data_IF_684681153592
#
_entry.id   IF_684681153592
#
_cell.length_a   1.000
_cell.length_b   1.000
_cell.length_c   1.000
_cell.angle_alpha   90.00
_cell.angle_beta   90.00
_cell.angle_gamma   90.00
#
_symmetry.space_group_name_H-M   'P 1'
#
loop_
_entity.id
_entity.type
_entity.pdbx_description
1 polymer ?
#
# COMPACT_ATOMS: atom_id res chain seq x y z
N UNK A 1 -25.80 4.70 33.40
CA UNK A 1 -26.58 3.57 33.42
C UNK A 1 -27.42 3.43 32.74
N UNK A 2 -27.42 1.90 32.02
CA UNK A 2 -28.26 0.87 31.79
C UNK A 2 -28.34 1.02 29.83
N UNK A 3 -27.37 0.46 29.33
CA UNK A 3 -27.42 -0.11 28.41
C UNK A 3 -26.18 -1.31 27.90
N UNK A 4 -25.36 -2.32 28.36
CA UNK A 4 -26.28 -3.49 28.41
C UNK A 4 -26.78 -4.07 26.90
N UNK A 5 -25.98 -3.85 25.79
CA UNK A 5 -26.24 -4.54 24.67
C UNK A 5 -25.73 -4.73 23.59
N UNK A 6 -24.71 -4.77 23.91
CA UNK A 6 -23.49 -5.50 22.82
C UNK A 6 -22.45 -6.01 22.43
N UNK A 7 -23.03 -7.21 22.62
CA UNK A 7 -21.54 -8.23 22.60
C UNK A 7 -22.75 -9.99 21.81
N UNK A 8 -22.46 -10.50 21.46
CA UNK A 8 -22.96 -11.51 20.39
C UNK A 8 -23.97 -11.50 19.31
N UNK A 9 -24.24 -11.38 18.09
CA UNK A 9 -24.54 -12.16 17.34
C UNK A 9 -23.42 -12.84 16.21
N UNK A 10 -22.12 -13.54 16.58
CA UNK A 10 -21.56 -14.19 15.53
C UNK A 10 -22.69 -15.37 15.13
N UNK A 11 -22.55 -14.85 13.80
CA UNK A 11 -23.42 -16.27 12.56
C UNK A 11 -22.15 -15.30 11.77
N UNK A 12 -21.57 -16.79 11.13
CA UNK A 12 -21.16 -17.06 9.91
C UNK A 12 -21.65 -17.61 9.21
N UNK A 13 -21.97 -16.74 7.93
CA UNK A 13 -22.87 -17.29 6.74
C UNK A 13 -22.23 -16.39 5.36
N UNK A 14 -21.16 -17.17 4.82
CA UNK A 14 -20.78 -16.73 3.31
C UNK A 14 -21.71 -15.60 2.99
N UNK A 15 -20.66 -14.53 2.48
CA UNK A 15 -21.12 -13.24 1.90
C UNK A 15 -21.32 -13.15 0.60
N UNK A 16 -22.36 -13.06 0.24
CA UNK A 16 -23.05 -12.88 -1.52
C UNK A 16 -23.43 -11.27 -1.21
N UNK A 17 -22.25 -10.37 -1.89
CA UNK A 17 -22.47 -8.55 -1.85
C UNK A 17 -23.58 -8.19 -2.22
N UNK A 18 -23.89 -8.69 -3.47
CA UNK A 18 -24.77 -8.30 -4.42
C UNK A 18 -26.54 -8.30 -3.55
N UNK A 19 -26.87 -9.24 -2.80
CA UNK A 19 -28.44 -9.12 -2.15
C UNK A 19 -27.77 -8.46 -0.23
N UNK A 20 -26.54 -8.30 0.00
CA UNK A 20 -26.19 -7.23 0.85
C UNK A 20 -26.65 -5.69 0.10
N UNK A 21 -26.18 -5.67 -0.73
CA UNK A 21 -26.34 -4.11 -1.49
C UNK A 21 -28.02 -3.63 -2.02
N UNK A 22 -28.39 -4.86 -1.79
CA UNK A 22 -30.21 -4.53 -2.57
C UNK A 22 -30.97 -4.93 -1.56
N UNK A 23 -30.65 -5.14 -0.35
CA UNK A 23 -31.06 -5.05 1.32
C UNK A 23 -30.78 -3.75 1.29
N UNK A 24 -29.24 -3.33 1.91
CA UNK A 24 -29.05 -1.60 2.19
C UNK A 24 -30.00 -0.95 1.48
N UNK A 25 -29.59 -0.70 0.14
CA UNK A 25 -30.20 -0.09 -0.97
C UNK A 25 -32.51 -0.08 -0.25
N UNK A 26 -32.71 -0.74 -0.11
CA UNK A 26 -34.21 -0.98 -0.08
C UNK A 26 -34.67 -0.35 1.24
N UNK A 27 -33.62 -0.84 2.07
CA UNK A 27 -33.82 -0.03 3.53
C UNK A 27 -33.87 1.43 3.83
N UNK A 28 -32.40 2.01 2.89
CA UNK A 28 -32.32 3.32 2.97
C UNK A 28 -33.43 3.97 2.27
N UNK A 29 -33.91 3.38 1.06
CA UNK A 29 -35.44 3.73 0.50
C UNK A 29 -36.52 4.07 1.15
N UNK A 30 -37.12 3.04 2.34
CA UNK A 30 -37.74 3.26 3.17
C UNK A 30 -37.41 3.65 3.91
N UNK A 31 -36.09 4.10 5.05
CA UNK A 31 -35.92 5.42 5.90
C UNK A 31 -36.22 6.39 5.43
N UNK A 32 -36.29 6.89 3.96
CA UNK A 32 -36.32 8.38 3.29
C UNK A 32 -37.73 8.24 3.40
N UNK A 33 -38.52 7.55 2.73
CA UNK A 33 -39.92 7.23 2.01
C UNK A 33 -40.90 7.93 4.04
N UNK A 34 -40.18 7.28 4.85
CA UNK A 34 -40.73 6.95 6.70
C UNK A 34 -40.24 8.54 6.73
N UNK A 35 -39.45 9.08 6.70
CA UNK A 35 -38.72 10.29 7.16
C UNK A 35 -39.24 11.60 5.85
N UNK A 36 -40.21 11.04 4.84
CA UNK A 36 -41.02 12.05 4.18
C UNK A 36 -42.29 12.09 4.74
N UNK A 37 -43.20 11.19 4.77
CA UNK A 37 -43.92 10.92 5.52
C UNK A 37 -44.09 11.38 6.96
N UNK A 38 -43.29 11.39 8.00
CA UNK A 38 -43.24 11.82 9.33
C UNK A 38 -43.17 13.38 8.94
N UNK A 39 -42.47 14.13 7.86
CA UNK A 39 -42.49 15.48 7.60
C UNK A 39 -43.71 15.68 7.27
N UNK A 40 -44.58 15.25 6.21
CA UNK A 40 -46.06 15.63 5.74
C UNK A 40 -46.77 15.39 6.76
N UNK A 41 -46.99 14.12 7.80
CA UNK A 41 -47.88 14.65 8.46
C UNK A 41 -47.63 15.19 9.57
N UNK A 42 -46.70 15.81 10.00
CA UNK A 42 -46.21 17.22 10.81
C UNK A 42 -46.89 18.51 10.28
N UNK A 43 -46.98 18.44 9.07
CA UNK A 43 -46.71 19.91 8.49
C UNK A 43 -48.21 20.26 8.40
N UNK A 44 -49.05 18.89 7.70
CA UNK A 44 -50.35 19.92 7.33
C UNK A 44 -51.73 19.38 7.72
N UNK A 45 -52.02 18.43 9.03
CA UNK A 45 -53.26 18.24 9.42
C UNK A 45 -53.32 18.14 11.13
N UNK A 46 -53.68 19.03 11.82
CA UNK A 46 -54.24 19.19 12.59
C UNK A 46 -54.97 17.93 13.77
N UNK A 47 -54.87 16.47 13.84
CA UNK A 47 -55.79 15.51 13.36
C UNK A 47 -55.44 14.78 15.23
N UNK A 48 -56.35 14.43 15.82
CA UNK A 48 -57.01 13.81 16.80
C UNK A 48 -55.73 12.27 17.11
N UNK A 49 -55.52 12.25 18.00
CA UNK A 49 -54.50 11.14 18.84
C UNK A 49 -55.14 10.38 18.19
N UNK A 50 -56.11 9.93 18.11
CA UNK A 50 -56.85 8.73 18.22
C UNK A 50 -56.35 8.09 16.70
N UNK A 51 -56.35 9.34 15.43
CA UNK A 51 -56.23 9.11 13.95
C UNK A 51 -54.47 8.59 14.09
N UNK A 52 -53.68 9.35 14.78
CA UNK A 52 -51.84 9.26 14.46
C UNK A 52 -52.06 7.60 15.40
N UNK A 53 -52.07 7.05 16.23
CA UNK A 53 -52.59 5.23 16.69
C UNK A 53 -52.71 4.64 15.39
N UNK A 54 -53.85 4.79 15.00
CA UNK A 54 -54.47 3.99 13.74
C UNK A 54 -53.12 3.63 12.64
N UNK A 55 -52.85 5.22 12.28
CA UNK A 55 -51.89 5.14 10.84
C UNK A 55 -50.50 4.33 11.30
N UNK A 56 -50.17 4.29 12.90
CA UNK A 56 -48.77 3.66 12.79
C UNK A 56 -49.01 2.52 13.16
N UNK A 57 -49.93 2.38 13.82
CA UNK A 57 -50.59 0.45 13.68
C UNK A 57 -50.61 0.11 12.19
N UNK A 58 -51.48 0.50 11.60
CA UNK A 58 -51.44 0.52 10.13
C UNK A 58 -50.34 0.12 9.35
N UNK A 59 -48.99 1.07 9.43
CA UNK A 59 -47.89 1.09 8.83
C UNK A 59 -46.99 0.34 8.78
N UNK A 60 -46.89 -0.26 10.82
CA UNK A 60 -46.33 -1.07 11.09
C UNK A 60 -46.60 -2.61 10.71
N UNK A 61 -47.70 -3.14 10.80
CA UNK A 61 -48.74 -3.73 9.49
C UNK A 61 -48.16 -4.17 8.10
N UNK A 62 -48.21 -3.00 7.74
CA UNK A 62 -48.05 -2.97 6.02
C UNK A 62 -46.48 -3.26 6.09
N UNK A 63 -45.63 -3.15 7.16
CA UNK A 63 -44.00 -3.18 7.03
C UNK A 63 -43.67 -4.71 7.37
N UNK A 64 -44.25 -5.15 8.31
CA UNK A 64 -43.74 -6.68 8.51
C UNK A 64 -44.56 -7.63 7.56
N UNK A 65 -45.75 -7.46 6.64
CA UNK A 65 -46.17 -7.55 5.17
C UNK A 65 -44.86 -7.71 4.26
N UNK A 66 -44.95 -7.03 4.71
CA UNK A 66 -43.33 -6.65 3.48
C UNK A 66 -42.50 -7.65 3.69
N UNK A 67 -42.15 -7.08 4.79
CA UNK A 67 -40.39 -8.54 5.52
C UNK A 67 -40.78 -9.50 5.22
N UNK A 68 -42.26 -10.05 5.08
CA UNK A 68 -42.40 -11.86 5.00
C UNK A 68 -42.39 -11.51 4.02
N UNK A 69 -42.96 -11.16 3.11
CA UNK A 69 -43.58 -11.33 1.31
C UNK A 69 -42.12 -11.81 1.30
N UNK A 70 -40.76 -10.60 1.43
CA UNK A 70 -39.32 -10.20 0.90
C UNK A 70 -39.03 -12.26 1.70
N UNK A 71 -39.29 -12.28 2.77
CA UNK A 71 -38.05 -13.48 3.43
C UNK A 71 -39.27 -14.91 2.58
N UNK A 72 -40.53 -14.82 2.19
CA UNK A 72 -40.98 -15.27 1.18
C UNK A 72 -40.33 -15.83 -0.04
N UNK A 73 -40.25 -14.81 -0.89
CA UNK A 73 -39.85 -14.41 -2.09
C UNK A 73 -38.28 -15.60 -2.05
N UNK A 74 -37.74 -14.88 -0.75
CA UNK A 74 -36.02 -15.39 -0.49
C UNK A 74 -36.21 -17.30 -0.53
N UNK A 75 -37.40 -17.71 -0.12
CA UNK A 75 -36.94 -18.48 0.28
C UNK A 75 -37.63 -19.59 -1.31
N UNK A 76 -37.75 -19.26 -1.79
CA UNK A 76 -38.21 -19.55 -3.67
C UNK A 76 -36.72 -19.61 -4.32
N UNK A 77 -35.91 -18.49 -3.84
CA UNK A 77 -35.27 -18.38 -5.08
C UNK A 77 -33.97 -19.87 -4.35
N UNK A 78 -33.82 -19.93 -2.73
CA UNK A 78 -33.53 -21.04 -2.26
C UNK A 78 -33.45 -22.48 -2.69
N UNK A 79 -34.59 -22.79 -2.92
CA UNK A 79 -34.98 -23.76 -3.76
C UNK A 79 -34.86 -23.95 -5.25
N UNK A 80 -34.91 -23.24 -6.02
CA UNK A 80 -34.15 -23.19 -7.45
C UNK A 80 -32.94 -23.54 -7.57
N UNK A 81 -32.14 -22.77 -6.39
CA UNK A 81 -30.80 -23.31 -6.33
C UNK A 81 -30.38 -24.43 -5.86
N UNK A 82 -30.74 -24.97 -4.71
CA UNK A 82 -31.08 -26.63 -4.62
C UNK A 82 -31.01 -27.59 -5.85
N UNK A 83 -32.29 -27.06 -6.23
CA UNK A 83 -32.31 -28.09 -7.61
C UNK A 83 -31.40 -28.09 -8.72
N UNK A 84 -30.60 -27.25 -8.76
CA UNK A 84 -28.97 -26.87 -9.66
C UNK A 84 -27.76 -27.47 -8.99
N UNK A 85 -28.00 -27.49 -8.07
CA UNK A 85 -27.02 -28.11 -7.16
C UNK A 85 -27.18 -29.19 -7.11
N UNK A 86 -27.77 -30.29 -7.23
CA UNK A 86 -28.26 -31.40 -7.20
C UNK A 86 -27.98 -31.87 -8.65
N UNK A 87 -28.32 -31.42 -9.43
CA UNK A 87 -27.94 -31.60 -11.01
C UNK A 87 -26.58 -31.84 -11.30
N UNK A 88 -25.58 -30.92 -10.53
CA UNK A 88 -24.15 -31.05 -10.89
C UNK A 88 -23.36 -32.40 -9.81
N UNK A 89 -24.03 -32.44 -8.96
CA UNK A 89 -23.61 -33.58 -8.14
C UNK A 89 -23.78 -35.06 -8.89
N UNK A 90 -24.43 -35.20 -10.00
CA UNK A 90 -24.63 -36.50 -10.63
C UNK A 90 -23.37 -36.75 -11.80
N UNK A 91 -23.07 -35.08 -12.14
CA UNK A 91 -21.96 -35.22 -12.99
C UNK A 91 -20.32 -35.02 -12.76
N UNK A 92 -20.28 -35.46 -11.23
CA UNK A 92 -19.43 -35.14 -10.62
C UNK A 92 -18.30 -36.81 -9.91
N UNK A 93 -19.33 -37.68 -10.55
CA UNK A 93 -18.69 -39.38 -10.82
C UNK A 93 -17.39 -39.72 -11.47
N UNK A 94 -16.64 -38.97 -12.22
CA UNK A 94 -15.51 -39.92 -12.63
C UNK A 94 -14.40 -38.98 -12.54
N UNK A 95 -14.24 -38.04 -11.32
CA UNK A 95 -12.72 -37.35 -11.27
C UNK A 95 -12.24 -37.53 -9.85
N UNK A 96 -11.53 -38.70 -9.76
CA UNK A 96 -10.90 -38.97 -8.00
C UNK A 96 -9.86 -37.51 -8.26
N UNK A 97 -10.18 -36.57 -7.37
CA UNK A 97 -9.33 -36.05 -6.99
C UNK A 97 -8.29 -36.37 -6.10
N UNK A 98 -6.44 -36.54 -5.85
CA UNK A 98 -6.20 -37.14 -5.23
C UNK A 98 -5.63 -36.22 -4.20
N UNK A 99 -6.49 -36.74 -2.89
CA UNK A 99 -6.16 -36.75 -1.36
C UNK A 99 -4.47 -36.33 -0.75
N UNK A 100 -4.14 -35.29 -1.51
CA UNK A 100 -2.81 -35.17 -0.87
C UNK A 100 -2.43 -35.07 0.59
N UNK A 101 -2.30 -36.14 1.19
CA UNK A 101 -1.77 -35.33 2.74
C UNK A 101 -0.50 -34.43 2.56
N UNK A 102 -0.17 -33.48 2.79
CA UNK A 102 -0.09 -32.69 2.57
C UNK A 102 0.67 -32.40 4.64
N UNK A 103 1.22 -33.84 4.97
CA UNK A 103 2.45 -33.79 5.41
C UNK A 103 3.31 -32.37 5.89
N UNK A 104 3.28 -31.33 7.12
CA UNK A 104 4.46 -30.63 6.93
C UNK A 104 5.76 -31.18 7.19
N UNK A 105 6.60 -30.59 5.88
CA UNK A 105 7.96 -31.67 6.47
C UNK A 105 8.61 -30.89 7.52
N UNK A 106 9.92 -32.29 7.77
CA UNK A 106 10.28 -31.93 9.58
C UNK A 106 11.32 -30.93 9.41
N UNK A 107 11.32 -30.30 10.30
CA UNK A 107 12.73 -28.52 10.61
C UNK A 107 14.06 -29.38 9.63
N UNK A 108 14.12 -30.62 9.76
CA UNK A 108 15.48 -31.27 8.88
C UNK A 108 15.46 -31.57 7.54
N UNK A 109 14.12 -31.50 7.09
CA UNK A 109 13.35 -31.56 5.49
C UNK A 109 13.24 -30.53 4.81
N UNK A 110 13.05 -29.44 5.89
CA UNK A 110 12.67 -28.03 5.25
C UNK A 110 14.39 -27.24 5.28
N UNK A 111 14.30 -27.67 3.97
CA UNK A 111 15.84 -26.80 3.36
C UNK A 111 16.07 -25.26 4.02
N UNK A 112 17.59 -24.62 4.09
CA UNK A 112 17.75 -23.32 4.63
C UNK A 112 16.59 -22.54 3.77
N UNK A 113 15.54 -22.28 4.80
CA UNK A 113 15.22 -20.80 4.39
C UNK A 113 15.66 -19.64 3.64
N UNK A 114 15.17 -19.15 2.38
CA UNK A 114 15.85 -18.04 1.52
C UNK A 114 16.29 -17.10 2.61
N UNK A 115 16.93 -16.11 2.68
CA UNK A 115 17.48 -14.96 3.08
C UNK A 115 16.38 -13.70 2.66
N UNK A 116 15.93 -13.78 2.19
CA UNK A 116 14.48 -12.36 1.36
C UNK A 116 13.14 -13.34 0.84
N UNK A 117 12.44 -12.69 1.61
CA UNK A 117 11.06 -13.33 1.34
C UNK A 117 10.15 -12.64 0.19
N UNK A 118 10.48 -13.58 -0.87
CA UNK A 118 9.63 -13.10 -2.23
C UNK A 118 8.04 -12.28 -2.19
N UNK A 119 7.70 -12.86 -0.99
CA UNK A 119 6.00 -12.51 -0.69
C UNK A 119 5.92 -11.61 0.21
N UNK A 120 7.04 -10.94 0.54
CA UNK A 120 6.37 -9.66 1.53
C UNK A 120 7.47 -8.51 0.90
N UNK A 121 7.00 -7.39 0.52
CA UNK A 121 7.48 -6.43 0.08
C UNK A 121 7.25 -5.38 1.35
N UNK A 122 8.61 -4.50 0.95
CA UNK A 122 8.64 -3.68 2.01
C UNK A 122 9.33 -1.94 1.73
N UNK A 123 8.25 -0.87 1.46
CA UNK A 123 9.16 0.12 1.07
C UNK A 123 9.30 1.21 2.07
N UNK A 124 11.02 1.15 2.55
CA UNK A 124 11.53 2.18 3.15
C UNK A 124 11.24 3.63 2.79
N UNK A 125 10.38 3.97 2.52
CA UNK A 125 9.76 5.17 1.71
C UNK A 125 11.19 6.58 1.55
N UNK A 126 11.78 6.95 1.15
CA UNK A 126 12.75 8.31 0.61
C UNK A 126 11.65 9.63 0.55
N UNK A 127 11.53 10.55 1.65
CA UNK A 127 10.63 11.54 1.31
C UNK A 127 11.17 12.39 -0.20
N UNK A 128 9.76 13.00 -0.42
CA UNK A 128 9.71 13.93 -1.77
C UNK A 128 10.27 13.04 -3.07
N UNK A 129 10.10 11.89 -2.97
CA UNK A 129 10.65 10.93 -4.31
C UNK A 129 9.48 10.46 -4.91
N UNK A 130 8.51 10.54 -4.57
CA UNK A 130 7.43 10.32 -5.65
C UNK A 130 6.88 8.96 -4.31
N UNK A 131 7.34 8.44 -3.35
CA UNK A 131 6.80 7.14 -2.59
C UNK A 131 5.30 7.32 -2.63
N UNK A 132 4.55 8.13 -2.49
CA UNK A 132 2.92 8.27 -2.38
C UNK A 132 2.33 7.71 -3.38
N UNK A 133 2.95 8.15 -4.58
CA UNK A 133 2.42 7.74 -5.80
C UNK A 133 2.58 6.30 -6.14
N UNK A 134 3.91 6.12 -5.48
CA UNK A 134 4.49 4.01 -5.74
C UNK A 134 2.97 3.35 -4.57
N UNK A 135 2.79 4.17 -3.49
CA UNK A 135 1.84 3.69 -2.43
C UNK A 135 0.54 3.31 -3.13
N UNK A 136 -0.07 4.59 -3.58
CA UNK A 136 -1.63 4.62 -3.92
C UNK A 136 -1.60 3.76 -5.40
N UNK A 137 -0.34 3.22 -6.31
CA UNK A 137 -0.37 1.90 -7.02
C UNK A 137 -0.36 0.77 -6.53
N UNK A 138 0.40 0.43 -5.40
CA UNK A 138 -0.11 -0.71 -4.73
C UNK A 138 -1.27 -1.16 -4.04
N UNK A 139 -1.68 -0.05 -3.07
CA UNK A 139 -3.36 0.57 -3.34
C UNK A 139 -4.15 0.04 -4.01
N UNK A 140 -4.46 0.29 -5.59
CA UNK A 140 -4.96 -0.13 -6.74
C UNK A 140 -4.99 -1.45 -7.38
N UNK A 141 -3.46 -1.86 -7.21
CA UNK A 141 -3.51 -3.27 -7.43
C UNK A 141 -3.49 -4.38 -6.15
N UNK A 142 -3.72 -3.75 -5.66
CA UNK A 142 -3.74 -5.36 -4.61
C UNK A 142 -4.89 -6.06 -4.47
N UNK A 143 -6.62 -5.61 -4.64
CA UNK A 143 -7.42 -6.34 -5.54
C UNK A 143 -7.00 -6.97 -6.94
N UNK A 144 -6.17 -6.64 -7.65
CA UNK A 144 -6.19 -7.05 -8.69
C UNK A 144 -5.01 -8.40 -8.77
N UNK A 145 -3.85 -7.63 -7.60
CA UNK A 145 -2.79 -9.05 -7.69
C UNK A 145 -2.78 -10.23 -6.59
N UNK A 146 -4.23 -9.68 -5.99
CA UNK A 146 -4.48 -10.77 -4.66
C UNK A 146 -3.44 -10.51 -3.42
N UNK A 147 -2.85 -9.43 -3.14
CA UNK A 147 -2.33 -9.43 -2.08
C UNK A 147 -2.32 -8.06 -0.74
N UNK A 148 -2.56 -7.74 0.31
CA UNK A 148 -3.05 -6.85 1.10
C UNK A 148 -1.58 -5.69 1.47
N UNK A 149 -2.34 -4.40 1.00
CA UNK A 149 -1.17 -3.20 1.78
C UNK A 149 -1.87 -2.87 2.83
N UNK A 150 -0.45 -3.03 3.84
CA UNK A 150 -0.34 -2.38 5.33
C UNK A 150 0.35 -1.11 5.47
N UNK A 151 -0.80 0.47 5.86
CA UNK A 151 0.80 1.05 6.35
C UNK A 151 0.91 1.06 7.49
N UNK A 152 2.12 1.36 8.07
CA UNK A 152 2.53 1.28 8.90
C UNK A 152 2.21 1.84 9.65
N UNK A 153 2.83 2.33 11.03
CA UNK A 153 2.27 3.44 11.77
C UNK A 153 3.61 4.26 11.21
N UNK A 154 3.23 5.86 11.60
CA UNK A 154 4.39 6.64 11.20
C UNK A 154 5.63 6.88 12.74
N UNK A 155 6.42 6.91 12.26
CA UNK A 155 7.45 7.11 13.51
C UNK A 155 8.65 7.64 12.89
N UNK A 156 9.94 7.58 14.24
CA UNK A 156 11.55 8.36 13.59
C UNK A 156 12.55 7.54 12.41
N UNK A 157 13.12 7.78 11.88
CA UNK A 157 13.72 7.56 10.33
C UNK A 157 14.90 6.87 11.14
N UNK A 158 15.89 6.97 12.45
CA UNK A 158 16.54 6.82 13.13
C UNK A 158 16.54 5.62 14.09
N UNK A 159 16.84 4.64 14.41
CA UNK A 159 16.12 3.67 15.07
C UNK A 159 17.34 3.10 15.93
N UNK A 160 17.10 2.85 17.12
CA UNK A 160 18.05 2.08 17.86
C UNK A 160 18.10 0.60 17.68
N UNK A 161 19.46 0.10 17.70
CA UNK A 161 19.06 -1.74 17.85
C UNK A 161 18.24 -1.99 18.66
N UNK A 162 17.64 -1.70 19.21
CA UNK A 162 16.60 -1.89 20.70
C UNK A 162 15.43 -1.52 19.64
N UNK A 163 14.99 -0.48 19.38
CA UNK A 163 14.23 0.13 18.20
C UNK A 163 13.66 -0.73 16.90
N UNK A 164 14.94 -1.26 16.19
CA UNK A 164 14.71 -1.91 15.28
C UNK A 164 14.71 -3.36 15.34
N UNK A 165 14.73 -4.07 16.47
CA UNK A 165 14.28 -5.60 16.88
C UNK A 165 12.79 -5.09 17.22
N UNK A 166 12.40 -4.40 17.95
CA UNK A 166 11.10 -3.65 17.95
C UNK A 166 10.06 -3.92 16.94
N UNK A 167 10.07 -3.05 15.92
CA UNK A 167 10.14 -2.74 14.62
C UNK A 167 9.58 -4.08 14.00
N UNK A 168 11.11 -4.93 13.77
CA UNK A 168 10.96 -6.41 13.32
C UNK A 168 9.94 -7.12 13.88
N UNK A 169 9.75 -6.94 15.16
CA UNK A 169 9.35 -8.18 16.32
C UNK A 169 7.21 -7.74 15.52
N UNK A 170 7.03 -6.53 15.46
CA UNK A 170 5.72 -5.99 15.19
C UNK A 170 5.49 -6.90 13.91
N UNK A 171 6.72 -6.71 12.83
CA UNK A 171 5.91 -6.36 11.30
C UNK A 171 5.99 -8.08 11.33
N UNK A 172 7.08 -8.97 11.82
CA UNK A 172 7.10 -10.70 11.61
C UNK A 172 5.18 -10.67 12.11
N UNK A 173 5.11 -10.50 13.35
CA UNK A 173 3.86 -10.71 13.88
C UNK A 173 2.88 -9.99 13.19
N UNK A 174 2.62 -9.44 12.45
CA UNK A 174 1.61 -8.63 11.15
C UNK A 174 1.69 -9.61 10.18
N UNK A 175 2.79 -10.45 9.84
CA UNK A 175 3.28 -10.91 8.78
C UNK A 175 2.55 -12.67 8.88
N UNK A 176 2.65 -12.77 10.31
CA UNK A 176 1.91 -14.28 10.70
C UNK A 176 0.26 -13.71 10.91
N UNK A 177 -0.12 -12.90 11.08
CA UNK A 177 -1.63 -13.01 11.40
C UNK A 177 -2.37 -12.11 10.56
N UNK A 178 -1.82 -12.19 8.82
CA UNK A 178 -2.04 -12.25 7.61
C UNK A 178 -2.03 -13.05 6.43
N UNK A 179 -2.72 -13.04 5.31
CA UNK A 179 -2.57 -13.92 4.02
C UNK A 179 -1.28 -13.77 3.38
N UNK A 180 -0.04 -14.06 2.93
CA UNK A 180 0.58 -13.40 2.38
C UNK A 180 0.06 -13.53 0.66
N UNK A 181 0.37 -12.81 -0.66
CA UNK A 181 1.12 -11.61 -0.51
C UNK A 181 1.18 -10.35 0.38
N UNK A 182 2.00 -9.64 0.92
CA UNK A 182 1.91 -8.83 1.53
C UNK A 182 2.90 -7.48 1.29
N UNK A 183 2.84 -6.18 1.48
CA UNK A 183 2.93 -5.13 1.26
C UNK A 183 3.57 -3.86 2.46
N UNK A 184 4.14 -3.19 2.49
CA UNK A 184 4.30 -2.56 3.84
C UNK A 184 5.20 -0.93 3.51
N UNK A 185 4.51 -0.03 3.46
CA UNK A 185 5.10 1.36 3.86
C UNK A 185 5.33 1.92 4.63
N UNK A 186 6.37 2.63 4.85
CA UNK A 186 7.09 3.36 6.35
C UNK A 186 8.43 4.13 5.76
N UNK A 187 8.35 5.43 6.09
CA UNK A 187 9.70 6.03 6.20
C UNK A 187 10.58 6.05 7.40
N UNK A 188 11.81 5.26 6.78
CA UNK A 188 12.59 5.10 7.66
C UNK A 188 13.93 4.37 7.01
N UNK A 189 15.36 4.74 7.68
CA UNK A 189 16.52 4.27 7.32
C UNK A 189 16.55 2.19 6.90
N UNK A 190 16.92 2.00 6.30
CA UNK A 190 17.24 0.45 5.49
C UNK A 190 17.88 -0.11 7.02
N UNK A 191 17.25 -1.43 7.33
CA UNK A 191 17.23 -2.21 8.43
C UNK A 191 17.75 -3.58 7.70
N UNK A 192 18.80 -3.91 8.12
CA UNK A 192 18.75 -5.06 8.05
C UNK A 192 18.36 -6.18 8.49
N UNK A 193 17.45 -7.09 8.11
CA UNK A 193 16.45 -8.51 9.16
C UNK A 193 17.70 -9.20 9.42
N UNK A 194 18.38 -9.73 9.19
CA UNK A 194 19.28 -10.59 8.72
C UNK A 194 20.68 -11.38 9.79
N UNK A 195 20.43 -9.71 10.37
CA UNK A 195 21.06 -9.78 11.60
C UNK A 195 20.42 -9.25 12.96
N UNK A 196 19.49 -9.58 12.77
CA UNK A 196 18.23 -9.91 14.08
C UNK A 196 17.86 -11.43 13.88
N UNK A 197 18.29 -12.27 12.94
CA UNK A 197 17.96 -13.60 12.49
C UNK A 197 16.32 -14.02 12.62
N UNK A 198 16.73 -12.72 11.37
CA UNK A 198 15.00 -12.63 10.66
C UNK A 198 15.03 -12.59 9.14
N UNK A 199 14.04 -13.45 8.67
CA UNK A 199 14.02 -13.28 6.91
C UNK A 199 14.16 -11.79 6.84
N UNK A 200 14.58 -11.54 5.58
CA UNK A 200 14.15 -10.09 5.21
C UNK A 200 13.14 -9.51 3.97
N UNK A 201 12.37 -8.72 4.25
CA UNK A 201 11.72 -8.38 3.27
C UNK A 201 12.09 -8.42 2.10
N UNK A 202 11.75 -8.11 0.78
CA UNK A 202 12.06 -7.81 -0.56
C UNK A 202 11.47 -6.35 -0.47
N UNK A 203 13.07 -5.37 -0.39
CA UNK A 203 12.78 -3.73 -0.39
C UNK A 203 12.89 -3.58 -1.88
N UNK A 204 12.06 -2.47 -2.16
CA UNK A 204 12.08 -0.95 -2.69
C UNK A 204 11.82 -0.01 -2.88
N UNK A 205 12.46 0.91 -3.56
CA UNK A 205 12.24 2.32 -3.46
C UNK A 205 12.12 3.24 -4.93
N UNK A 206 11.40 4.12 -4.70
CA UNK A 206 12.16 5.34 -5.83
C UNK A 206 12.35 6.55 -5.46
N UNK A 207 13.73 6.71 -6.08
CA UNK A 207 14.50 8.25 -6.10
C UNK A 207 14.45 9.54 -7.13
N UNK A 208 14.90 10.88 -6.67
CA UNK A 208 14.62 11.30 -7.51
C UNK A 208 15.86 12.05 -7.62
N UNK A 209 16.35 12.88 -8.85
CA UNK A 209 17.37 14.04 -8.90
C UNK A 209 17.43 14.31 -7.72
N UNK A 210 18.92 14.61 -6.77
CA UNK A 210 19.04 15.18 -5.73
C UNK A 210 19.07 16.68 -5.91
N UNK A 211 19.57 17.28 -6.82
CA UNK A 211 18.89 19.21 -7.33
C UNK A 211 17.36 19.37 -6.65
N UNK A 212 16.89 18.69 -7.37
CA UNK A 212 15.32 18.37 -7.81
C UNK A 212 14.51 18.08 -6.46
N UNK A 213 15.08 17.25 -5.75
CA UNK A 213 14.37 16.71 -4.15
C UNK A 213 14.68 17.64 -3.59
N UNK A 214 15.76 18.35 -3.32
CA UNK A 214 16.01 19.38 -2.48
C UNK A 214 14.86 20.56 -2.54
N UNK A 215 14.55 21.20 -4.20
CA UNK A 215 13.86 21.99 -4.66
C UNK A 215 12.53 21.41 -4.41
N UNK A 216 11.81 20.27 -4.20
CA UNK A 216 10.76 20.36 -3.71
C UNK A 216 10.38 20.83 -2.13
N UNK A 217 11.25 20.37 -1.20
CA UNK A 217 10.92 20.68 -0.27
C UNK A 217 10.29 22.32 0.48
N UNK A 218 10.99 23.42 -0.14
CA UNK A 218 10.44 24.54 -0.80
C UNK A 218 9.10 24.88 -0.85
N UNK A 219 8.58 23.64 -2.02
CA UNK A 219 7.31 24.04 -1.49
C UNK A 219 6.16 23.45 -1.02
N UNK A 220 7.25 22.71 0.14
CA UNK A 220 6.11 22.28 1.36
C UNK A 220 5.92 22.92 2.65
N UNK A 221 7.03 24.30 2.60
CA UNK A 221 7.11 24.96 3.22
C UNK A 221 8.49 25.16 4.67
N UNK A 222 9.21 24.26 3.87
CA UNK A 222 10.62 23.97 4.31
C UNK A 222 11.62 24.16 3.37
N UNK A 223 12.57 25.02 3.49
CA UNK A 223 13.45 25.97 2.23
C UNK A 223 15.06 24.94 2.83
N UNK A 224 15.32 24.33 1.86
CA UNK A 224 16.68 23.49 2.28
C UNK A 224 17.94 24.72 2.42
N UNK A 225 18.35 24.33 3.70
CA UNK A 225 19.59 24.89 4.35
C UNK A 225 21.12 25.35 3.57
N UNK A 226 21.33 23.78 2.33
CA UNK A 226 21.89 24.37 1.89
C UNK A 226 21.54 25.00 0.10
N UNK A 227 20.21 24.92 -0.02
CA UNK A 227 19.79 26.14 -1.15
C UNK A 227 19.99 27.45 -0.98
N UNK A 228 19.29 27.57 0.33
CA UNK A 228 19.21 28.90 0.78
C UNK A 228 21.11 29.75 0.98
N UNK A 229 22.10 28.50 1.41
CA UNK A 229 23.14 28.73 1.81
C UNK A 229 23.83 29.33 0.37
N UNK A 230 23.63 28.14 -1.21
CA UNK A 230 23.87 28.93 -2.33
C UNK A 230 23.78 30.32 -2.79
N UNK A 231 22.39 30.28 -2.48
CA UNK A 231 21.59 31.64 -2.52
C UNK A 231 22.54 32.84 -2.30
N UNK A 232 23.01 32.93 -0.70
CA UNK A 232 23.67 33.46 -0.01
C UNK A 232 24.76 33.38 -0.47
N UNK A 233 25.28 32.75 -1.31
CA UNK A 233 27.19 32.34 -1.66
C UNK A 233 27.88 32.67 -0.30
N UNK A 234 27.43 31.60 0.59
CA UNK A 234 28.51 31.54 1.90
C UNK A 234 29.13 30.04 1.29
N UNK A 235 30.03 30.10 2.75
CA UNK A 235 30.52 28.48 2.55
C UNK A 235 29.22 27.66 3.04
N UNK A 236 28.92 26.66 2.16
CA UNK A 236 27.70 25.14 2.75
C UNK A 236 28.46 24.47 3.41
N UNK A 237 27.84 23.96 4.36
CA UNK A 237 27.67 22.61 4.92
C UNK A 237 26.59 21.69 4.75
N UNK A 238 26.87 20.34 4.33
CA UNK A 238 25.83 19.54 3.92
C UNK A 238 25.19 18.59 5.06
N UNK A 239 25.79 18.79 6.70
CA UNK A 239 24.93 18.24 7.34
C UNK A 239 23.49 18.77 7.95
N UNK A 240 22.86 20.17 7.70
CA UNK A 240 21.66 19.97 8.08
C UNK A 240 20.76 19.13 7.18
N UNK A 241 21.16 18.88 6.04
CA UNK A 241 20.26 18.28 4.96
C UNK A 241 20.00 16.72 4.74
N UNK A 242 21.40 16.60 5.63
CA UNK A 242 21.85 15.22 5.20
C UNK A 242 21.09 13.83 5.52
N UNK A 243 19.46 13.94 6.77
CA UNK A 243 18.63 13.47 6.46
C UNK A 243 17.37 13.36 5.98
N UNK A 244 17.51 14.24 4.93
CA UNK A 244 16.92 14.38 3.58
C UNK A 244 17.60 13.61 2.19
N UNK A 245 18.09 13.21 2.21
CA UNK A 245 19.17 12.28 1.18
C UNK A 245 18.91 10.84 0.91
N UNK A 246 19.28 10.41 -0.38
CA UNK A 246 19.03 9.10 -0.60
C UNK A 246 19.84 8.40 -0.10
N UNK A 247 20.86 8.48 -0.05
CA UNK A 247 21.93 7.13 0.45
C UNK A 247 21.72 7.07 2.08
N UNK A 248 21.11 7.56 3.11
CA UNK A 248 21.44 7.29 4.36
C UNK A 248 19.79 6.12 4.51
N UNK A 249 19.03 6.23 3.33
CA UNK A 249 17.59 5.49 3.25
C UNK A 249 18.45 4.12 3.09
N UNK A 250 19.48 3.88 2.17
CA UNK A 250 19.88 2.79 1.75
C UNK A 250 21.17 2.14 2.49
N UNK A 251 21.89 2.80 3.07
CA UNK A 251 23.01 2.69 3.31
C UNK A 251 22.40 2.18 4.95
N UNK A 252 21.18 2.49 5.74
CA UNK A 252 21.17 1.92 6.74
C UNK A 252 21.21 3.03 8.32
N UNK A 253 21.16 2.01 9.31
CA UNK A 253 21.38 2.88 10.72
C UNK A 253 22.43 3.44 11.26
N UNK A 254 23.90 2.90 10.58
CA UNK A 254 24.36 3.21 10.93
C UNK A 254 25.46 4.82 10.99
N UNK A 255 26.10 4.75 11.84
CA UNK A 255 26.32 6.27 12.14
C UNK A 255 27.02 6.88 11.09
N UNK A 256 27.74 6.26 9.99
CA UNK A 256 28.51 6.83 8.67
C UNK A 256 28.06 7.25 7.71
N UNK A 257 26.45 6.22 7.65
CA UNK A 257 25.18 6.51 6.57
C UNK A 257 24.74 8.06 6.93
N UNK A 258 25.21 8.89 7.87
CA UNK A 258 24.66 10.36 7.81
C UNK A 258 25.56 11.44 8.05
N UNK A 259 26.93 10.75 6.96
CA UNK A 259 27.75 11.48 7.02
C UNK A 259 28.27 12.04 5.85
N UNK A 260 28.27 13.48 5.31
CA UNK A 260 27.76 13.83 4.64
C UNK A 260 29.18 13.47 3.04
N UNK A 261 29.03 13.31 2.31
CA UNK A 261 30.24 12.46 1.23
C UNK A 261 31.16 11.26 1.79
N UNK A 262 30.54 10.62 2.45
CA UNK A 262 31.17 9.48 2.70
C UNK A 262 31.31 8.29 1.66
N UNK A 263 32.15 8.01 1.21
CA UNK A 263 32.12 7.07 0.35
C UNK A 263 31.84 5.75 0.55
N UNK A 264 32.45 5.61 2.31
CA UNK A 264 32.03 4.44 2.72
C UNK A 264 30.75 4.20 2.98
N UNK A 265 29.37 5.28 2.91
CA UNK A 265 27.96 4.97 3.00
C UNK A 265 27.76 5.02 1.54
N UNK A 266 28.19 5.36 0.97
CA UNK A 266 27.95 5.09 -1.17
C UNK A 266 28.35 3.44 -0.86
N UNK A 267 29.05 3.09 -0.69
CA UNK A 267 29.66 1.77 -1.01
C UNK A 267 28.61 0.89 -0.58
N UNK A 268 28.76 0.95 1.00
CA UNK A 268 27.26 0.41 1.73
C UNK A 268 25.53 0.50 1.39
N UNK A 269 24.97 1.58 0.87
CA UNK A 269 23.97 1.61 -0.24
C UNK A 269 24.12 0.78 -1.42
N UNK A 270 24.95 1.17 -2.37
CA UNK A 270 24.90 0.17 -2.89
C UNK A 270 24.85 -1.22 -2.86
N UNK A 271 25.79 -1.65 -1.94
CA UNK A 271 25.90 -3.43 -1.48
C UNK A 271 24.48 -3.68 -1.22
N UNK A 272 23.50 -2.96 -0.20
CA UNK A 272 22.50 -2.89 0.00
C UNK A 272 21.75 -3.11 -0.96
N UNK A 273 21.63 -1.82 -2.32
CA UNK A 273 20.99 -2.23 -2.80
C UNK A 273 20.55 -3.43 -4.01
N UNK A 274 21.76 -4.21 -4.40
CA UNK A 274 22.05 -4.83 -5.03
C UNK A 274 21.38 -6.18 -4.39
N UNK A 275 21.50 -5.71 -2.62
CA UNK A 275 21.46 -7.41 -2.45
C UNK A 275 19.85 -7.61 -1.82
N UNK A 276 19.26 -6.43 -1.49
CA UNK A 276 17.95 -6.25 -0.49
C UNK A 276 16.75 -5.70 -1.93
N UNK A 277 17.24 -4.70 -2.71
CA UNK A 277 16.53 -3.95 -3.60
C UNK A 277 16.17 -4.77 -5.34
N UNK A 278 15.09 -5.71 -5.34
CA UNK A 278 15.43 -6.52 -6.49
C UNK A 278 15.42 -4.79 -7.91
N UNK A 279 14.45 -3.81 -7.44
CA UNK A 279 14.16 -2.77 -8.38
C UNK A 279 14.54 -1.34 -7.27
N UNK A 280 15.19 -0.26 -7.69
CA UNK A 280 15.05 0.94 -7.25
C UNK A 280 14.65 1.93 -8.46
N UNK A 281 13.40 2.74 -7.98
CA UNK A 281 12.74 3.36 -9.37
C UNK A 281 13.62 4.88 -9.42
N UNK A 282 13.41 5.46 -10.38
CA UNK A 282 13.82 6.81 -11.03
C UNK A 282 12.57 7.64 -11.07
N UNK A 283 12.61 8.60 -10.58
CA UNK A 283 10.94 9.46 -10.76
C UNK A 283 11.07 9.56 -11.75
N UNK A 284 12.26 10.18 -12.35
CA UNK A 284 12.62 11.02 -14.19
C UNK A 284 11.87 9.96 -14.58
N UNK A 285 11.93 8.78 -14.71
CA UNK A 285 12.17 7.75 -15.44
C UNK A 285 10.89 6.52 -14.67
N UNK A 286 9.80 7.17 -14.89
CA UNK A 286 8.64 6.46 -14.28
C UNK A 286 8.13 5.12 -14.98
N UNK A 287 7.80 5.35 -16.51
CA UNK A 287 7.62 4.12 -17.46
C UNK A 287 8.78 3.08 -16.98
N UNK A 288 9.97 3.43 -17.40
CA UNK A 288 11.07 2.20 -17.03
C UNK A 288 11.19 1.80 -15.50
N UNK A 289 10.62 2.68 -14.60
CA UNK A 289 10.66 2.28 -13.33
C UNK A 289 9.48 0.85 -13.12
N UNK A 290 8.27 1.86 -13.89
CA UNK A 290 7.11 0.51 -14.12
C UNK A 290 7.33 -0.45 -14.53
N UNK A 291 7.44 -0.83 -15.99
CA UNK A 291 8.12 -1.87 -16.63
C UNK A 291 9.20 -3.18 -15.56
N UNK A 292 9.99 -2.74 -15.27
CA UNK A 292 10.97 -2.78 -13.90
C UNK A 292 10.22 -3.77 -13.25
N UNK A 293 9.49 -3.25 -12.35
CA UNK A 293 8.47 -3.65 -11.15
C UNK A 293 7.64 -4.60 -11.70
N UNK A 294 7.12 -4.43 -12.76
CA UNK A 294 5.75 -5.45 -12.66
C UNK A 294 7.10 -6.49 -13.52
N UNK A 295 7.75 -6.38 -13.94
CA UNK A 295 8.43 -7.89 -14.22
C UNK A 295 9.46 -8.73 -13.49
N UNK A 296 9.89 -8.10 -12.33
CA UNK A 296 11.04 -8.23 -10.97
C UNK A 296 9.91 -8.86 -10.22
N UNK A 297 9.10 -8.32 -10.12
CA UNK A 297 7.96 -8.62 -8.70
C UNK A 297 6.55 -8.22 -9.40
N UNK A 298 6.38 -9.28 -10.11
CA UNK A 298 4.85 -9.50 -10.49
C UNK A 298 3.71 -9.71 -9.76
N UNK A 299 4.39 -10.79 -8.49
CA UNK A 299 3.19 -10.71 -7.26
C UNK A 299 2.55 -8.80 -6.97
N UNK A 300 3.70 -7.93 -7.13
CA UNK A 300 2.92 -6.44 -6.22
C UNK A 300 2.46 -5.92 -7.98
N UNK A 301 3.16 -5.95 -8.75
CA UNK A 301 3.21 -5.14 -9.90
C UNK A 301 2.49 -5.06 -10.95
N UNK A 302 1.83 -6.78 -11.38
CA UNK A 302 1.61 -7.20 -12.41
C UNK A 302 0.67 -5.85 -13.42
N UNK A 303 0.69 -5.38 -14.16
CA UNK A 303 -0.80 -4.43 -14.59
C UNK A 303 -0.07 -3.55 -14.13
N UNK A 304 0.98 -2.78 -13.81
CA UNK A 304 1.21 -1.56 -13.18
C UNK A 304 1.11 -0.53 -14.07
N UNK A 305 1.85 -0.66 -15.20
CA UNK A 305 2.22 0.42 -16.59
C UNK A 305 0.85 1.10 -17.05
N UNK A 306 -0.13 -0.40 -17.26
CA UNK A 306 -1.17 -0.14 -17.72
C UNK A 306 -2.11 0.97 -16.95
N UNK A 307 -2.32 0.39 -15.72
CA UNK A 307 -3.03 1.21 -14.47
C UNK A 307 -2.60 2.71 -14.54
N UNK A 308 -1.30 2.82 -14.61
CA UNK A 308 -0.84 4.57 -14.75
C UNK A 308 -1.06 5.25 -15.90
N UNK A 309 -1.12 4.09 -17.49
CA UNK A 309 -1.33 5.36 -18.64
C UNK A 309 -2.71 5.35 -18.36
N UNK A 310 -3.68 4.86 -17.97
CA UNK A 310 -5.09 4.81 -18.10
C UNK A 310 -6.09 5.19 -16.72
N UNK A 311 -5.22 5.57 -15.73
CA UNK A 311 -6.15 6.06 -14.45
C UNK A 311 -4.89 6.94 -13.38
N UNK A 312 -4.17 6.81 -13.99
CA UNK A 312 -2.91 7.75 -13.34
C UNK A 312 -1.92 8.66 -13.76
N UNK A 313 -2.12 8.70 -15.47
CA UNK A 313 -1.51 9.85 -16.03
C UNK A 313 -2.14 10.93 -15.88
N UNK A 314 -2.18 11.54 -14.92
CA UNK A 314 -2.37 13.39 -15.02
C UNK A 314 -1.05 14.18 -15.31
N UNK A 315 -0.71 15.09 -16.44
CA UNK A 315 0.73 15.90 -16.47
C UNK A 315 1.13 16.48 -14.96
N UNK A 316 2.03 15.38 -14.54
CA UNK A 316 2.04 15.58 -13.11
C UNK A 316 3.27 17.13 -13.46
N UNK A 317 2.45 18.23 -12.71
CA UNK A 317 3.72 19.13 -12.76
C UNK A 317 5.05 18.86 -12.98
N UNK A 318 5.85 19.18 -13.71
CA UNK A 318 7.59 19.02 -13.92
C UNK A 318 7.78 20.24 -13.19
N UNK A 319 8.05 20.27 -11.89
CA UNK A 319 8.42 21.20 -11.11
C UNK A 319 10.14 20.71 -11.53
N UNK A 320 10.83 21.37 -12.38
CA UNK A 320 11.92 21.94 -12.51
C UNK A 320 12.47 23.17 -12.25
N UNK A 321 13.22 23.37 -11.31
CA UNK A 321 13.52 24.53 -10.83
C UNK A 321 14.31 25.27 -12.04
N UNK A 322 13.92 26.10 -12.06
CA UNK A 322 15.07 27.18 -12.95
C UNK A 322 16.09 28.03 -12.03
N UNK A 323 17.10 27.07 -12.26
CA UNK A 323 17.79 27.35 -11.03
C UNK A 323 19.11 27.64 -12.18
N UNK A 324 19.68 28.56 -11.60
CA UNK A 324 21.08 29.44 -12.42
C UNK A 324 21.97 28.16 -12.53
N UNK A 325 22.32 28.20 -13.86
CA UNK A 325 23.79 27.04 -14.36
C UNK A 325 24.48 26.83 -13.33
N UNK A 326 24.84 28.11 -12.30
CA UNK A 326 26.30 27.88 -11.40
C UNK A 326 25.79 27.26 -10.43
N UNK A 327 24.36 28.24 -9.67
CA UNK A 327 24.56 27.70 -8.70
C UNK A 327 24.09 25.95 -8.17
N UNK A 328 23.37 25.35 -9.88
CA UNK A 328 23.18 23.80 -10.46
C UNK A 328 24.51 22.98 -10.06
N UNK A 329 25.91 23.43 -10.84
CA UNK A 329 27.01 22.99 -10.96
C UNK A 329 27.59 23.11 -9.49
N UNK A 330 27.28 24.21 -8.63
CA UNK A 330 27.71 23.84 -7.42
C UNK A 330 27.25 23.06 -6.09
N UNK A 331 25.95 22.94 -6.58
CA UNK A 331 25.35 22.18 -5.91
C UNK A 331 25.68 20.77 -6.24
N UNK A 332 25.57 20.14 -7.51
CA UNK A 332 26.32 19.07 -7.85
C UNK A 332 27.77 18.59 -7.97
N UNK A 333 28.41 19.40 -7.29
CA UNK A 333 29.63 19.78 -6.61
C UNK A 333 29.58 18.87 -5.44
N UNK A 334 28.91 19.78 -4.81
CA UNK A 334 28.88 19.71 -3.39
C UNK A 334 27.81 18.26 -2.48
N UNK A 335 27.28 18.22 -3.41
CA UNK A 335 26.25 16.35 -3.66
C UNK A 335 27.05 15.37 -4.19
N UNK A 336 28.23 15.54 -4.54
CA UNK A 336 28.89 14.59 -5.42
C UNK A 336 28.04 12.92 -5.02
N UNK A 337 28.54 12.26 -4.12
CA UNK A 337 28.65 11.28 -3.73
C UNK A 337 26.82 10.81 -3.70
N UNK A 338 26.10 11.95 -3.67
CA UNK A 338 24.64 11.54 -3.89
C UNK A 338 24.22 11.80 -5.47
N UNK A 339 25.10 12.04 -6.37
CA UNK A 339 24.57 12.30 -7.90
C UNK A 339 25.20 11.33 -8.23
N UNK A 340 26.75 10.66 -7.71
CA UNK A 340 26.90 9.64 -8.05
C UNK A 340 26.20 8.12 -8.12
N UNK A 341 25.36 7.92 -6.35
CA UNK A 341 24.52 6.76 -5.86
C UNK A 341 23.26 7.30 -7.13
N UNK A 342 22.98 8.20 -7.38
CA UNK A 342 21.53 8.50 -8.32
C UNK A 342 21.85 8.06 -10.06
N UNK A 343 22.78 8.01 -10.30
CA UNK A 343 22.91 8.39 -11.67
C UNK A 343 23.89 6.14 -11.92
N UNK A 344 24.31 5.81 -10.63
CA UNK A 344 25.05 4.61 -10.47
C UNK A 344 23.36 3.76 -10.17
N UNK A 345 22.54 4.20 -9.80
CA UNK A 345 21.13 3.46 -9.68
C UNK A 345 20.19 4.00 -11.18
N UNK A 346 20.35 4.68 -11.41
CA UNK A 346 19.66 4.97 -12.91
C UNK A 346 20.01 4.10 -13.93
N UNK A 347 21.62 3.83 -14.16
CA UNK A 347 22.31 2.83 -14.81
C UNK A 347 22.01 1.41 -14.53
N UNK A 348 21.77 1.23 -13.66
CA UNK A 348 21.19 -0.39 -12.81
C UNK A 348 19.56 -0.43 -13.51
N UNK A 349 19.16 1.16 -13.09
CA UNK A 349 17.65 0.81 -13.74
C UNK A 349 17.38 0.21 -15.39
N UNK A 350 18.19 1.26 -16.36
CA UNK A 350 18.11 1.31 -17.73
C UNK A 350 18.50 -0.22 -18.03
N UNK A 351 19.95 -0.65 -17.54
CA UNK A 351 20.30 -1.86 -17.61
C UNK A 351 19.31 -3.14 -17.62
N UNK A 352 18.72 -2.99 -16.00
CA UNK A 352 17.35 -3.83 -15.64
C UNK A 352 16.62 -3.89 -17.02
N UNK A 353 16.13 -2.59 -17.60
CA UNK A 353 15.03 -2.77 -18.58
C UNK A 353 15.70 -3.88 -20.30
N UNK A 354 16.80 -3.11 -20.52
CA UNK A 354 17.29 -3.40 -21.78
C UNK A 354 17.68 -5.18 -21.92
N UNK A 355 17.93 -5.50 -20.66
CA UNK A 355 18.05 -7.12 -20.63
C UNK A 355 16.90 -7.87 -20.71
N UNK A 356 15.97 -7.29 -19.89
CA UNK A 356 14.23 -8.20 -20.46
C UNK A 356 13.81 -7.74 -22.19
N UNK A 357 14.10 -6.83 -22.77
CA UNK A 357 13.54 -6.02 -24.35
C UNK A 357 14.91 -7.79 -24.74
N UNK A 358 16.16 -7.94 -24.87
CA UNK A 358 16.61 -8.69 -25.16
C UNK A 358 16.13 -10.01 -25.63
N UNK A 359 15.03 -10.52 -24.20
CA UNK A 359 14.24 -11.58 -24.10
C UNK A 359 12.75 -12.29 -24.01
N UNK A 360 12.34 -10.93 -24.46
CA UNK A 360 11.20 -10.56 -25.47
C UNK A 360 10.89 -10.75 -26.54
#
# INVERSE_FOLDING_TARGET
MNSIFEDAITFHLIENDSVQAKFYSTLNQTHELCKLFSSIINTKFNMNLYFKVKCILYYSCLLTIIVLIFFLNTSGELEEFESELLTLSEVSGLYTVPYINAVTKSMKDLGKMDEINKYVLLMNQVPNCGGEFLILLLQKLQGYNNFRHIRLKRGKQILSSYEQNEFISILNKKMRDEAVPLSFDRSFYFINFTSFDKQSPTYINIIRDPIEKLSSRSHFGKESSLLKCIQMRKKCNIGDDINDFNIPYFCGQDPICRTGNSEGALQMAKNNVEKFYPVVGILEELNKTLVNLENRIPYFFKGALEIYEKKLSVDLPKFQLHMDPIERNTLKSLLKTEYEFYEWVKARLIKQMEVMENYS
#
